data_IF_639075281931
#
_entry.id   IF_639075281931
#
_cell.length_a   1.000
_cell.length_b   1.000
_cell.length_c   1.000
_cell.angle_alpha   90.00
_cell.angle_beta   90.00
_cell.angle_gamma   90.00
#
_symmetry.space_group_name_H-M   'P 1'
#
loop_
_entity.id
_entity.type
_entity.pdbx_description
1 polymer ?
#
# COMPACT_ATOMS: atom_id res chain seq x y z
N UNK A 1 2.27 -3.83 29.53
CA UNK A 1 2.75 -3.73 31.04
C UNK A 1 1.32 -3.45 32.05
N UNK A 2 0.37 -3.54 31.57
CA UNK A 2 -0.74 -3.41 32.67
C UNK A 2 -0.89 -1.48 33.55
N UNK A 3 -0.34 -0.99 33.27
CA UNK A 3 0.12 0.16 33.82
C UNK A 3 -1.57 1.20 33.55
N UNK A 4 -1.94 1.55 34.73
CA UNK A 4 -2.82 3.09 34.31
C UNK A 4 -2.27 4.06 34.66
N UNK A 5 -2.63 5.10 33.93
CA UNK A 5 -2.51 6.36 34.24
C UNK A 5 -3.65 7.04 35.74
N UNK A 6 -3.03 7.69 36.68
CA UNK A 6 -4.02 8.49 37.41
C UNK A 6 -4.84 9.18 36.93
N UNK A 7 -6.16 9.61 37.70
CA UNK A 7 -6.59 10.61 37.62
C UNK A 7 -6.56 12.04 37.00
N UNK A 8 -5.04 12.19 37.98
CA UNK A 8 -4.95 13.58 37.48
C UNK A 8 -3.57 14.06 36.33
N UNK A 9 -2.85 12.56 36.16
CA UNK A 9 -1.96 12.74 34.89
C UNK A 9 -2.71 12.58 33.87
N UNK A 10 -4.26 11.95 33.85
CA UNK A 10 -5.32 11.85 32.53
C UNK A 10 -5.96 13.52 32.47
N UNK A 11 -5.93 14.13 33.47
CA UNK A 11 -6.87 15.26 33.08
C UNK A 11 -5.53 16.17 32.88
N UNK A 12 -4.59 16.18 33.15
CA UNK A 12 -3.30 16.90 32.38
C UNK A 12 -3.33 16.92 31.23
N UNK A 13 -2.76 15.29 30.56
CA UNK A 13 -3.01 15.18 29.42
C UNK A 13 -4.45 15.45 28.10
N UNK A 14 -5.56 15.29 28.62
CA UNK A 14 -6.37 15.88 28.14
C UNK A 14 -6.90 17.20 28.16
N UNK A 15 -6.39 18.06 28.88
CA UNK A 15 -6.31 19.31 29.07
C UNK A 15 -5.33 20.05 28.15
N UNK A 16 -4.03 19.22 27.70
CA UNK A 16 -2.73 19.87 26.94
C UNK A 16 -3.59 19.33 25.49
N UNK A 17 -3.79 18.19 24.94
CA UNK A 17 -4.76 18.00 24.32
C UNK A 17 -6.04 19.03 23.29
N UNK A 18 -6.91 19.44 24.44
CA UNK A 18 -7.72 20.54 23.97
C UNK A 18 -7.09 21.98 23.48
N UNK A 19 -6.01 22.22 24.36
CA UNK A 19 -5.31 23.39 23.92
C UNK A 19 -4.20 23.32 22.54
N UNK A 20 -4.00 22.21 22.48
CA UNK A 20 -3.60 22.51 21.22
C UNK A 20 -4.60 22.24 20.03
N UNK A 21 -5.69 21.52 19.96
CA UNK A 21 -7.11 21.12 19.46
C UNK A 21 -7.88 23.04 19.56
N UNK A 22 -7.52 23.30 20.23
CA UNK A 22 -8.04 25.11 20.02
C UNK A 22 -6.89 25.96 19.33
N UNK A 23 -5.75 25.78 19.45
CA UNK A 23 -4.66 26.66 18.14
C UNK A 23 -4.71 26.16 16.58
N UNK A 24 -4.85 24.41 16.91
CA UNK A 24 -5.33 24.28 15.63
C UNK A 24 -6.47 24.78 14.53
N UNK A 25 -7.65 24.58 15.50
CA UNK A 25 -9.14 25.39 14.68
C UNK A 25 -8.34 27.34 14.62
N UNK A 26 -7.91 27.58 14.68
CA UNK A 26 -7.44 29.00 14.07
C UNK A 26 -6.25 29.06 13.49
N UNK A 27 -5.89 28.00 12.87
CA UNK A 27 -4.84 27.50 11.91
C UNK A 27 -3.03 27.91 12.26
N UNK A 28 -2.97 27.62 13.29
CA UNK A 28 -1.90 27.18 14.12
C UNK A 28 -1.53 26.02 14.03
N UNK A 29 -1.40 25.34 13.07
CA UNK A 29 -0.80 23.95 12.82
C UNK A 29 0.52 23.75 13.12
N UNK A 30 1.45 25.02 13.64
CA UNK A 30 2.61 25.80 14.08
C UNK A 30 3.89 24.72 14.89
N UNK A 31 3.51 23.69 15.42
CA UNK A 31 4.12 23.04 16.70
C UNK A 31 4.55 21.44 15.55
N UNK A 32 5.88 21.99 15.23
CA UNK A 32 6.59 21.18 14.61
C UNK A 32 7.70 20.31 15.97
N UNK A 33 6.60 19.07 16.14
CA UNK A 33 7.97 18.42 17.27
C UNK A 33 8.39 17.82 16.14
N UNK A 34 9.67 17.46 16.16
CA UNK A 34 10.65 16.65 15.50
C UNK A 34 10.37 14.98 16.16
N UNK A 35 10.00 15.35 17.27
CA UNK A 35 10.16 14.02 18.61
C UNK A 35 8.51 13.39 18.35
N UNK A 36 7.43 13.87 17.81
CA UNK A 36 5.98 13.05 17.40
C UNK A 36 6.36 11.99 16.26
N UNK A 37 7.12 12.23 15.65
CA UNK A 37 7.43 11.36 14.27
C UNK A 37 7.77 9.79 15.21
N UNK A 38 8.96 10.30 15.92
CA UNK A 38 9.47 9.16 16.92
C UNK A 38 8.82 8.58 18.10
N UNK A 39 8.18 9.45 18.68
CA UNK A 39 6.63 8.66 19.82
C UNK A 39 5.97 8.15 18.79
N UNK A 40 4.98 8.47 17.20
CA UNK A 40 4.08 7.66 16.67
C UNK A 40 5.03 6.19 15.84
N UNK A 41 6.54 6.23 15.99
CA UNK A 41 6.94 4.98 15.47
C UNK A 41 6.97 3.88 16.96
N UNK A 42 7.66 4.62 18.22
CA UNK A 42 7.36 3.85 19.37
C UNK A 42 5.91 2.91 19.82
N UNK A 43 5.22 3.91 19.72
CA UNK A 43 3.51 3.39 19.66
C UNK A 43 3.07 2.02 18.27
N UNK A 44 3.75 2.72 16.81
CA UNK A 44 3.12 2.14 16.25
C UNK A 44 4.02 0.87 15.21
N UNK A 45 5.25 0.56 16.46
CA UNK A 45 6.13 -0.43 16.62
C UNK A 45 5.62 -1.42 17.30
N UNK A 46 4.80 -0.71 18.92
CA UNK A 46 4.82 -2.33 20.04
C UNK A 46 4.16 -3.00 19.55
N UNK A 47 4.03 -4.30 19.82
CA UNK A 47 3.31 -5.28 20.14
C UNK A 47 1.36 -5.09 20.34
N UNK A 48 1.50 -4.03 21.21
CA UNK A 48 0.07 -3.58 22.14
C UNK A 48 -0.16 -2.29 21.08
N UNK A 49 0.37 -2.21 19.92
CA UNK A 49 -0.10 -0.65 19.22
C UNK A 49 -1.44 0.02 19.19
N UNK A 50 -2.60 -1.24 18.81
CA UNK A 50 -3.84 -0.80 18.78
C UNK A 50 -4.63 -0.50 19.92
N UNK A 51 -4.27 -1.20 21.24
CA UNK A 51 -4.38 -0.77 22.72
C UNK A 51 -3.82 1.00 22.93
N UNK A 52 -2.58 1.21 22.55
CA UNK A 52 -1.67 1.86 22.38
C UNK A 52 -2.45 3.40 21.73
N UNK A 53 -2.91 3.18 20.53
CA UNK A 53 -3.59 4.01 19.75
C UNK A 53 -5.00 4.46 20.23
N UNK A 54 -5.74 3.34 21.36
CA UNK A 54 -7.08 3.87 21.71
C UNK A 54 -6.69 4.56 23.03
N UNK A 55 -5.54 4.20 23.68
CA UNK A 55 -5.66 5.57 24.89
C UNK A 55 -4.87 6.64 24.52
N UNK A 56 -4.21 6.73 23.54
CA UNK A 56 -4.21 7.69 22.77
C UNK A 56 -5.77 9.27 22.11
N UNK A 57 -6.73 8.44 21.37
CA UNK A 57 -7.80 8.19 21.28
C UNK A 57 -8.40 8.77 22.56
N UNK A 58 -8.88 8.15 23.50
CA UNK A 58 -9.31 8.73 24.74
C UNK A 58 -8.41 10.02 25.91
N UNK A 59 -7.20 9.84 25.43
CA UNK A 59 -6.85 11.48 25.63
C UNK A 59 -6.94 12.80 24.48
N UNK A 60 -7.51 12.34 23.22
CA UNK A 60 -7.75 13.32 22.46
C UNK A 60 -6.57 13.70 21.66
N UNK A 61 -5.49 12.81 21.54
CA UNK A 61 -3.96 13.19 21.26
C UNK A 61 -4.08 12.83 20.00
N UNK A 62 -4.92 11.99 18.86
CA UNK A 62 -5.05 11.31 17.85
C UNK A 62 -5.30 12.88 16.93
N UNK A 63 -6.28 13.88 16.92
CA UNK A 63 -6.83 14.85 16.86
C UNK A 63 -5.53 15.91 16.38
N UNK A 64 -4.04 15.50 17.03
CA UNK A 64 -2.75 16.31 17.16
C UNK A 64 -2.65 15.72 15.50
N UNK A 65 -3.06 14.58 14.78
CA UNK A 65 -2.17 14.59 13.51
C UNK A 65 -3.13 14.86 12.92
N UNK A 66 -4.97 15.09 12.59
CA UNK A 66 -5.92 15.48 11.74
C UNK A 66 -6.76 15.57 12.96
N UNK A 67 -7.94 17.03 12.71
CA UNK A 67 -9.03 16.80 13.52
C UNK A 67 -9.90 15.71 13.33
N UNK A 68 -10.10 15.10 12.76
CA UNK A 68 -11.11 14.23 12.06
C UNK A 68 -10.65 12.69 12.23
N UNK A 69 -9.29 12.29 12.80
CA UNK A 69 -8.56 10.97 12.99
C UNK A 69 -8.92 10.78 13.90
N UNK A 70 -10.21 9.83 13.80
CA UNK A 70 -11.03 9.04 15.03
C UNK A 70 -10.14 7.21 15.10
N UNK A 71 -9.65 6.45 15.72
CA UNK A 71 -9.87 5.29 15.97
C UNK A 71 -11.08 4.49 15.87
N UNK A 72 -11.61 4.77 14.48
CA UNK A 72 -13.14 3.78 14.16
C UNK A 72 -12.34 2.39 14.17
N UNK A 73 -13.51 1.40 14.58
CA UNK A 73 -13.36 0.22 14.09
C UNK A 73 -12.96 -0.25 12.61
N UNK A 74 -13.08 0.41 11.90
CA UNK A 74 -13.02 0.51 10.47
C UNK A 74 -11.66 0.67 10.05
N UNK A 75 -10.76 2.21 10.71
CA UNK A 75 -9.69 2.31 10.70
C UNK A 75 -8.94 1.47 11.09
N UNK A 76 -9.03 0.85 12.21
CA UNK A 76 -8.48 -0.08 12.92
C UNK A 76 -8.29 -1.62 12.40
N UNK A 77 -8.94 -2.01 11.57
CA UNK A 77 -8.81 -2.91 10.73
C UNK A 77 -8.68 -2.83 9.69
N UNK A 78 -8.19 -1.31 9.34
CA UNK A 78 -7.35 -1.16 8.02
C UNK A 78 -5.88 -1.44 8.29
N UNK A 79 -5.46 -0.61 9.72
CA UNK A 79 -4.34 -0.74 10.11
C UNK A 79 -3.48 -1.93 10.87
N UNK A 80 -4.82 -2.86 11.12
CA UNK A 80 -4.39 -4.29 11.05
C UNK A 80 -4.24 -4.80 9.80
N UNK A 81 -4.55 -5.11 8.88
CA UNK A 81 -4.72 -5.37 7.69
C UNK A 81 -3.60 -5.15 6.73
N UNK A 82 -3.12 -3.78 7.06
CA UNK A 82 -1.82 -3.18 6.14
C UNK A 82 -0.59 -3.81 6.40
N UNK A 83 -0.66 -4.48 7.99
CA UNK A 83 0.19 -4.56 9.06
C UNK A 83 0.53 -6.37 8.58
N UNK A 84 -0.74 -6.99 8.32
CA UNK A 84 -0.24 -8.24 8.63
C UNK A 84 -0.20 -8.40 6.80
N UNK A 85 -0.52 -8.02 6.15
CA UNK A 85 -0.37 -8.23 4.53
C UNK A 85 1.61 -7.82 3.95
N UNK A 86 1.86 -6.30 4.76
CA UNK A 86 3.04 -6.55 4.63
C UNK A 86 3.92 -7.09 5.18
N UNK A 87 3.91 -7.78 6.31
CA UNK A 87 4.46 -8.82 7.17
C UNK A 87 4.18 -10.39 6.21
N UNK A 88 3.22 -10.47 5.66
CA UNK A 88 3.31 -11.27 5.22
C UNK A 88 3.99 -11.51 3.40
N UNK A 89 4.09 -10.61 2.61
CA UNK A 89 4.06 -10.71 1.27
C UNK A 89 5.94 -9.87 1.46
N UNK A 90 6.31 -9.61 2.54
CA UNK A 90 7.75 -9.19 2.64
C UNK A 90 8.90 -10.73 2.75
N UNK A 91 8.35 -11.72 2.60
CA UNK A 91 8.67 -13.25 2.10
C UNK A 91 8.83 -13.51 0.70
N UNK A 92 7.90 -12.91 0.09
CA UNK A 92 7.80 -12.73 -1.48
C UNK A 92 8.32 -11.67 -2.21
N UNK A 93 8.08 -10.33 -1.66
CA UNK A 93 8.83 -9.37 -2.72
C UNK A 93 9.65 -8.55 -1.75
N UNK A 94 11.20 -8.08 -2.22
CA UNK A 94 12.26 -7.51 -1.59
C UNK A 94 12.28 -6.09 -1.35
N UNK A 95 11.39 -5.42 -1.93
CA UNK A 95 10.75 -4.17 -1.98
C UNK A 95 10.29 -4.10 -0.81
N UNK A 96 9.57 -4.77 0.18
CA UNK A 96 9.02 -4.21 1.37
C UNK A 96 9.99 -4.60 2.37
N UNK A 97 9.80 -2.93 2.84
CA UNK A 97 10.38 -2.51 4.31
C UNK A 97 9.89 -3.51 5.10
N UNK A 98 9.98 -4.21 6.22
CA UNK A 98 9.26 -4.97 6.84
C UNK A 98 9.81 -4.26 8.31
N UNK A 99 10.83 -3.49 8.78
CA UNK A 99 11.15 -2.71 9.66
C UNK A 99 10.26 -1.42 9.92
N UNK A 100 9.79 -0.86 8.72
CA UNK A 100 8.95 0.29 8.41
C UNK A 100 7.67 0.00 8.49
N UNK A 101 6.91 -0.98 8.77
CA UNK A 101 5.50 -0.90 8.89
C UNK A 101 4.70 -0.58 9.28
N UNK A 102 5.22 0.43 10.86
CA UNK A 102 4.99 1.17 11.63
C UNK A 102 4.65 2.35 10.78
N UNK A 103 5.76 3.07 9.50
CA UNK A 103 5.25 4.14 8.49
C UNK A 103 4.10 4.07 7.82
N UNK A 104 4.04 2.94 7.38
CA UNK A 104 2.73 2.04 6.32
C UNK A 104 1.59 2.77 7.14
N UNK A 105 1.63 2.14 8.38
CA UNK A 105 0.29 1.82 9.33
C UNK A 105 0.05 3.45 9.07
N UNK A 106 0.96 4.43 9.85
CA UNK A 106 0.78 6.30 10.06
C UNK A 106 0.41 6.54 8.30
N UNK A 107 0.78 6.23 7.35
CA UNK A 107 0.80 6.68 6.63
C UNK A 107 -1.11 6.38 5.73
N UNK A 108 -1.29 5.33 5.70
CA UNK A 108 -2.98 4.46 5.61
C UNK A 108 -3.75 5.63 6.91
N UNK A 109 -3.47 5.72 7.88
CA UNK A 109 -4.16 6.64 9.02
C UNK A 109 -4.47 7.59 8.33
N UNK A 110 -3.71 8.73 7.34
CA UNK A 110 -3.84 10.05 7.11
C UNK A 110 -3.88 10.17 5.78
N UNK A 111 -3.94 8.78 4.66
CA UNK A 111 -4.11 8.67 3.62
C UNK A 111 -4.94 8.96 2.69
N UNK A 112 -6.45 8.98 3.81
CA UNK A 112 -7.66 9.58 3.01
C UNK A 112 -7.66 10.64 3.35
N UNK A 113 -7.19 11.56 3.82
CA UNK A 113 -6.92 13.08 4.34
C UNK A 113 -6.70 14.04 3.02
N UNK A 114 -7.44 14.84 2.63
CA UNK A 114 -6.87 16.08 1.42
C UNK A 114 -5.62 16.60 1.95
N UNK A 115 -5.24 17.01 3.15
CA UNK A 115 -3.68 17.21 3.92
C UNK A 115 -2.89 16.28 3.90
N UNK A 116 -3.03 14.87 3.88
CA UNK A 116 -2.24 13.42 4.10
C UNK A 116 -0.88 14.15 3.78
N UNK A 117 -0.77 14.88 2.62
CA UNK A 117 1.16 15.39 2.57
C UNK A 117 1.30 16.07 3.20
N UNK A 118 0.99 17.01 3.89
CA UNK A 118 1.01 18.24 4.63
C UNK A 118 1.43 17.64 6.06
N UNK A 119 0.31 17.00 6.10
CA UNK A 119 0.50 16.00 7.54
C UNK A 119 2.07 14.98 7.75
N UNK A 120 2.25 14.81 6.41
CA UNK A 120 3.54 13.87 6.21
C UNK A 120 4.57 14.94 6.61
N UNK A 121 4.82 15.67 5.48
CA UNK A 121 5.78 16.62 5.67
C UNK A 121 5.88 17.47 7.25
N UNK A 122 5.06 17.40 7.95
CA UNK A 122 4.81 18.31 9.05
C UNK A 122 6.16 16.97 10.38
N UNK A 123 5.78 15.97 9.76
CA UNK A 123 6.18 14.23 11.16
C UNK A 123 7.47 14.21 10.32
N UNK A 124 7.84 15.20 8.89
CA UNK A 124 9.12 14.51 8.57
C UNK A 124 9.48 13.07 8.11
N UNK A 125 8.41 12.60 7.46
CA UNK A 125 8.50 11.20 6.62
C UNK A 125 9.31 11.85 6.03
N UNK A 126 10.07 10.51 5.00
CA UNK A 126 10.96 10.17 3.99
C UNK A 126 10.20 10.54 2.66
N UNK A 127 10.80 10.42 1.97
CA UNK A 127 10.34 11.02 0.17
C UNK A 127 9.25 9.83 -0.33
N UNK A 128 10.34 8.70 0.11
CA UNK A 128 9.04 7.08 -0.42
C UNK A 128 7.80 7.41 0.20
N UNK A 129 7.56 7.68 1.55
CA UNK A 129 6.46 8.46 2.07
C UNK A 129 5.49 9.11 1.63
N UNK A 130 6.04 10.23 1.61
CA UNK A 130 5.14 11.48 0.48
C UNK A 130 5.15 11.53 -0.63
N UNK A 131 5.68 10.56 -1.42
CA UNK A 131 5.37 10.13 -3.00
C UNK A 131 3.98 8.95 -2.81
N UNK A 132 3.92 8.36 -1.98
CA UNK A 132 3.25 7.29 -1.73
C UNK A 132 1.60 7.83 -1.31
N UNK A 133 1.55 8.67 -0.09
CA UNK A 133 0.70 9.41 0.03
C UNK A 133 0.49 10.29 -1.26
N UNK A 134 0.91 11.27 -2.02
CA UNK A 134 0.68 12.36 -3.23
C UNK A 134 0.11 10.90 -4.06
N UNK A 135 0.65 9.63 -4.26
CA UNK A 135 -0.12 9.30 -5.51
C UNK A 135 -1.47 8.76 -5.01
N UNK A 136 -1.57 8.32 -3.64
CA UNK A 136 -2.51 7.92 -3.16
C UNK A 136 -3.93 7.72 -3.70
N UNK A 137 -4.33 9.22 -4.19
CA UNK A 137 -5.64 9.54 -4.40
C UNK A 137 -5.87 9.08 -5.96
N UNK A 138 -5.01 9.08 -6.65
CA UNK A 138 -4.65 9.21 -8.34
C UNK A 138 -4.83 7.31 -8.06
N UNK A 139 -3.89 6.51 -7.39
CA UNK A 139 -4.27 5.31 -7.29
C UNK A 139 -5.53 4.40 -7.25
N UNK A 140 -6.69 5.48 -5.60
CA UNK A 140 -7.38 4.69 -5.86
C UNK A 140 -8.51 5.11 -6.76
N UNK A 141 -8.18 6.19 -7.83
CA UNK A 141 -9.33 6.86 -9.04
C UNK A 141 -9.01 5.37 -9.92
N UNK A 142 -7.86 5.02 -10.03
CA UNK A 142 -6.81 4.04 -11.27
C UNK A 142 -7.68 2.71 -10.31
N UNK A 143 -7.72 2.50 -9.44
CA UNK A 143 -8.42 1.06 -8.91
C UNK A 143 -9.91 0.87 -8.77
N UNK A 144 -10.35 1.91 -8.69
CA UNK A 144 -12.21 2.09 -8.84
C UNK A 144 -12.41 1.56 -10.45
N UNK A 145 -11.43 1.18 -10.96
CA UNK A 145 -11.66 0.63 -12.34
C UNK A 145 -11.85 -1.05 -12.24
N UNK A 146 -11.05 -1.27 -10.65
CA UNK A 146 -11.17 -3.12 -10.81
C UNK A 146 -12.42 -3.32 -11.48
N UNK A 147 -12.95 -4.70 -11.75
CA UNK A 147 -14.35 -5.10 -11.57
C UNK A 147 -13.90 -6.69 -11.60
N UNK A 148 -14.92 -7.42 -10.94
CA UNK A 148 -14.75 -8.94 -11.66
C UNK A 148 -14.75 -9.55 -12.61
N UNK A 149 -15.02 -8.67 -13.79
CA UNK A 149 -14.75 -9.20 -15.33
C UNK A 149 -14.02 -9.13 -16.17
N UNK A 150 -13.00 -8.21 -15.12
CA UNK A 150 -11.78 -8.17 -15.77
C UNK A 150 -11.04 -9.22 -15.77
N UNK A 151 -10.25 -9.74 -16.60
CA UNK A 151 -8.64 -10.56 -17.04
C UNK A 151 -8.14 -10.46 -16.39
N UNK A 152 -7.41 -11.68 -15.36
CA UNK A 152 -5.87 -11.31 -14.71
C UNK A 152 -5.39 -10.74 -15.56
N UNK A 153 -4.70 -10.30 -17.16
CA UNK A 153 -3.69 -9.57 -17.23
C UNK A 153 -3.78 -7.96 -17.39
N UNK A 154 -5.40 -7.92 -17.57
CA UNK A 154 -6.09 -6.43 -17.36
C UNK A 154 -5.63 -6.26 -16.04
N UNK A 155 -5.97 -6.80 -15.09
CA UNK A 155 -5.79 -6.52 -13.40
C UNK A 155 -4.25 -6.29 -13.27
N UNK A 156 -3.23 -6.89 -13.76
CA UNK A 156 -1.93 -6.85 -13.72
C UNK A 156 -1.36 -5.90 -13.90
N UNK A 157 -1.94 -5.28 -15.77
CA UNK A 157 -1.99 -3.90 -16.39
C UNK A 157 -2.30 -2.52 -15.42
N UNK A 158 -3.00 -2.96 -14.61
CA UNK A 158 -3.88 -1.58 -13.96
C UNK A 158 -2.76 -1.72 -12.56
N UNK A 159 -1.88 -2.72 -12.44
CA UNK A 159 -1.54 -3.08 -10.99
C UNK A 159 0.44 -2.85 -11.51
N UNK A 160 0.88 -3.17 -12.10
CA UNK A 160 1.96 -2.67 -12.61
C UNK A 160 3.07 -2.04 -12.35
N UNK A 161 2.83 -1.07 -12.92
CA UNK A 161 3.03 0.46 -12.46
C UNK A 161 2.94 0.94 -11.02
N UNK A 162 2.45 0.05 -10.29
CA UNK A 162 1.89 0.72 -8.48
C UNK A 162 3.70 -0.57 -8.04
N UNK A 163 4.20 0.23 -6.64
CA UNK A 163 4.43 -0.56 -5.87
C UNK A 163 4.03 -1.05 -5.47
N UNK A 164 4.51 -2.54 -5.15
CA UNK A 164 3.63 -3.55 -3.98
C UNK A 164 3.42 -2.85 -2.47
N UNK A 165 3.99 -2.39 -2.04
CA UNK A 165 3.68 -1.65 -0.92
C UNK A 165 2.38 -0.50 -0.90
N UNK A 166 2.41 0.35 -2.25
CA UNK A 166 1.06 1.02 -2.43
C UNK A 166 -0.04 -0.21 -2.99
N UNK A 167 0.09 -1.18 -3.26
CA UNK A 167 -0.94 -2.17 -3.45
C UNK A 167 -1.31 -2.77 -2.36
N UNK A 168 -0.95 -2.87 -1.24
CA UNK A 168 -1.17 -3.13 0.18
C UNK A 168 -2.00 -2.05 1.07
N UNK A 169 -1.09 -0.89 0.60
CA UNK A 169 -2.06 0.29 1.29
C UNK A 169 -3.21 0.50 0.44
N UNK A 170 -3.61 0.19 -0.78
CA UNK A 170 -4.82 0.50 -1.12
C UNK A 170 -5.81 -0.73 -1.34
N UNK A 171 -5.32 -1.65 -0.67
CA UNK A 171 -5.94 -2.93 -0.36
C UNK A 171 -6.36 -3.07 1.22
N UNK A 172 -5.71 -2.18 2.11
CA UNK A 172 -5.97 -2.26 3.52
C UNK A 172 -7.48 -1.28 3.68
N UNK A 173 -7.70 0.04 2.52
CA UNK A 173 -9.09 0.76 2.61
C UNK A 173 -10.04 -0.25 1.39
N UNK A 174 -9.64 -0.57 0.44
CA UNK A 174 -10.34 -0.80 -0.56
C UNK A 174 -11.72 -1.98 -0.09
N UNK A 175 -13.04 -1.98 -0.73
CA UNK A 175 -14.03 -2.98 -0.45
C UNK A 175 -13.47 -4.27 -0.37
N UNK A 176 -14.22 -5.18 -0.14
CA UNK A 176 -13.77 -6.63 -0.13
C UNK A 176 -13.63 -7.22 -1.66
N UNK A 177 -14.66 -7.11 -2.35
CA UNK A 177 -14.40 -7.60 -3.88
C UNK A 177 -12.98 -6.93 -4.50
N UNK A 178 -12.45 -5.88 -4.39
CA UNK A 178 -11.07 -5.60 -4.94
C UNK A 178 -10.32 -5.74 -4.24
N UNK A 179 -10.28 -5.81 -2.84
CA UNK A 179 -8.94 -6.20 -1.51
C UNK A 179 -8.91 -7.44 -2.29
N UNK A 180 -9.41 -8.84 -2.98
CA UNK A 180 -9.51 -10.06 -3.16
C UNK A 180 -9.13 -10.02 -4.40
N UNK A 181 -9.10 -9.65 -5.73
CA UNK A 181 -8.78 -9.23 -6.41
C UNK A 181 -6.83 -8.86 -6.22
N UNK A 182 -6.60 -7.66 -5.20
CA UNK A 182 -5.36 -7.11 -5.18
C UNK A 182 -4.62 -8.13 -4.76
N UNK A 183 -5.32 -9.08 -3.24
CA UNK A 183 -4.80 -10.47 -2.99
C UNK A 183 -4.13 -11.16 -3.74
N UNK A 184 -5.41 -11.48 -5.23
CA UNK A 184 -4.57 -12.66 -6.00
C UNK A 184 -3.44 -11.83 -6.93
N UNK A 185 -3.81 -10.99 -7.32
CA UNK A 185 -2.12 -10.00 -7.93
C UNK A 185 -1.17 -10.47 -6.90
N UNK A 186 -0.83 -9.88 -5.59
CA UNK A 186 0.25 -10.43 -5.24
C UNK A 186 0.55 -11.88 -4.60
N UNK A 187 -0.35 -12.64 -4.39
CA UNK A 187 -0.01 -13.90 -4.43
C UNK A 187 0.30 -14.86 -5.59
N UNK A 188 0.06 -14.40 -6.65
CA UNK A 188 -0.52 -15.58 -7.50
C UNK A 188 0.19 -14.65 -9.14
N UNK A 189 -0.52 -13.59 -9.54
CA UNK A 189 -0.36 -13.36 -11.09
C UNK A 189 0.62 -12.75 -11.20
N UNK A 190 1.35 -11.88 -10.16
CA UNK A 190 2.33 -11.03 -10.03
C UNK A 190 3.98 -11.65 -10.04
N UNK A 191 3.62 -13.00 -9.44
CA UNK A 191 4.53 -14.28 -9.15
C UNK A 191 4.80 -15.22 -10.33
N UNK A 192 4.14 -15.20 -11.36
CA UNK A 192 3.58 -15.89 -12.24
C UNK A 192 4.84 -16.01 -12.52
N UNK A 193 5.86 -16.89 -13.72
CA UNK A 193 6.98 -16.70 -14.04
C UNK A 193 6.42 -17.08 -15.51
N UNK A 194 6.85 -16.34 -16.73
CA UNK A 194 7.31 -16.50 -18.18
C UNK A 194 7.56 -17.78 -18.67
N UNK A 195 6.87 -18.61 -19.33
CA UNK A 195 7.52 -19.69 -19.91
C UNK A 195 8.33 -19.69 -20.83
N UNK A 196 8.55 -18.80 -21.78
CA UNK A 196 9.13 -17.78 -23.16
C UNK A 196 9.59 -16.19 -22.22
N UNK A 197 11.66 -16.25 -22.49
CA UNK A 197 12.28 -14.81 -22.27
C UNK A 197 12.78 -14.86 -23.74
N UNK A 198 13.39 -13.24 -23.97
CA UNK A 198 13.85 -13.40 -25.02
C UNK A 198 14.85 -13.46 -25.44
N UNK A 199 15.47 -14.40 -25.11
CA UNK A 199 16.65 -15.34 -24.80
C UNK A 199 16.27 -16.69 -26.06
N UNK A 200 15.04 -17.11 -25.38
CA UNK A 200 14.24 -17.81 -26.10
C UNK A 200 13.55 -17.89 -27.57
N UNK A 201 13.12 -16.20 -27.73
CA UNK A 201 12.86 -16.00 -28.54
C UNK A 201 14.06 -15.63 -29.84
N UNK A 202 15.12 -15.80 -28.80
CA UNK A 202 16.05 -15.36 -30.52
C UNK A 202 16.75 -16.85 -30.72
N UNK A 203 16.52 -18.00 -30.14
CA UNK A 203 16.54 -19.38 -30.34
C UNK A 203 15.35 -20.07 -31.42
N UNK A 204 14.54 -19.06 -31.25
CA UNK A 204 13.52 -19.26 -32.18
C UNK A 204 13.56 -18.58 -33.78
N UNK A 205 14.40 -17.54 -33.55
CA UNK A 205 14.99 -17.10 -35.02
C UNK A 205 14.90 -15.59 -35.17
N UNK A 206 13.99 -15.19 -34.29
CA UNK A 206 13.67 -13.76 -33.64
C UNK A 206 15.00 -12.87 -34.13
N UNK A 207 14.90 -11.61 -34.20
CA UNK A 207 15.97 -10.66 -33.84
C UNK A 207 15.59 -9.58 -33.00
N UNK A 208 16.42 -9.76 -32.33
CA UNK A 208 16.54 -8.85 -31.18
C UNK A 208 16.14 -7.39 -31.78
N UNK A 209 14.97 -6.74 -30.81
CA UNK A 209 14.05 -5.72 -31.46
C UNK A 209 12.97 -5.22 -30.79
N UNK A 210 12.13 -4.27 -30.87
CA UNK A 210 11.14 -3.14 -30.25
C UNK A 210 10.01 -4.32 -30.48
N UNK A 211 9.74 -5.43 -31.37
CA UNK A 211 8.87 -6.42 -31.58
C UNK A 211 8.92 -7.90 -30.59
N UNK A 212 10.14 -7.29 -29.64
CA UNK A 212 10.13 -8.40 -29.00
C UNK A 212 9.45 -8.36 -27.39
N UNK A 213 9.34 -6.72 -27.33
CA UNK A 213 8.33 -6.39 -26.46
C UNK A 213 6.87 -6.65 -26.80
N UNK A 214 6.20 -6.74 -28.06
CA UNK A 214 4.86 -6.91 -28.75
C UNK A 214 4.98 -8.18 -28.48
N UNK A 215 5.77 -9.34 -28.55
CA UNK A 215 5.77 -10.56 -28.39
C UNK A 215 5.18 -11.15 -27.34
N UNK A 216 5.93 -10.67 -25.89
CA UNK A 216 6.60 -11.02 -24.62
C UNK A 216 5.24 -10.41 -24.16
N UNK A 217 4.59 -9.53 -24.55
CA UNK A 217 3.48 -8.98 -23.50
C UNK A 217 2.22 -9.31 -24.07
N UNK A 218 1.97 -10.12 -25.29
CA UNK A 218 0.87 -11.00 -25.48
C UNK A 218 1.21 -12.63 -25.34
N UNK A 219 1.66 -12.86 -25.04
CA UNK A 219 2.44 -13.82 -24.57
C UNK A 219 2.39 -13.77 -22.90
N UNK A 220 2.41 -12.72 -22.20
CA UNK A 220 1.89 -12.56 -20.82
C UNK A 220 0.95 -12.21 -20.72
N UNK A 221 -0.13 -12.09 -21.70
CA UNK A 221 -1.66 -11.66 -21.28
C UNK A 221 -1.72 -12.76 -20.89
N UNK A 222 -1.90 -13.57 -22.08
CA UNK A 222 -2.34 -15.19 -22.63
C UNK A 222 -1.94 -16.25 -21.29
N UNK A 223 -0.34 -16.12 -20.55
CA UNK A 223 -0.23 -16.95 -19.64
C UNK A 223 -1.19 -16.45 -18.29
N UNK A 224 -1.39 -15.17 -17.94
CA UNK A 224 -2.12 -14.23 -17.40
C UNK A 224 -3.15 -14.67 -17.24
N UNK A 225 -4.15 -14.85 -18.31
CA UNK A 225 -5.34 -15.25 -18.25
C UNK A 225 -5.47 -16.97 -18.59
N UNK A 226 -4.63 -17.76 -18.45
CA UNK A 226 -4.43 -19.23 -18.21
C UNK A 226 -4.66 -19.90 -19.40
N UNK A 227 -4.65 -19.67 -20.55
CA UNK A 227 -4.67 -19.58 -21.79
C UNK A 227 -3.10 -20.97 -22.46
N UNK A 228 -2.39 -20.10 -22.11
CA UNK A 228 -0.88 -20.95 -22.12
C UNK A 228 -0.35 -21.64 -20.45
N UNK A 229 -0.01 -22.59 -20.48
CA UNK A 229 0.76 -23.24 -19.45
C UNK A 229 1.97 -23.75 -19.34
N UNK A 230 2.41 -24.20 -20.77
CA UNK A 230 3.35 -24.88 -21.22
C UNK A 230 4.27 -24.00 -22.11
N UNK A 231 5.44 -24.54 -22.36
CA UNK A 231 6.92 -23.94 -22.87
C UNK A 231 6.23 -24.17 -24.57
N UNK A 232 6.01 -25.41 -24.75
CA UNK A 232 5.35 -25.96 -26.30
C UNK A 232 4.26 -25.19 -26.81
N UNK A 233 3.32 -24.67 -25.57
CA UNK A 233 1.98 -24.05 -26.05
C UNK A 233 2.38 -22.64 -26.02
N UNK A 234 3.49 -22.35 -25.76
CA UNK A 234 3.80 -20.73 -25.85
C UNK A 234 4.57 -20.73 -27.20
N UNK A 235 5.46 -21.76 -27.80
CA UNK A 235 6.77 -21.54 -28.74
C UNK A 235 5.47 -21.56 -30.09
N UNK A 236 4.15 -22.40 -29.81
CA UNK A 236 3.21 -22.44 -30.90
C UNK A 236 2.42 -21.42 -31.00
N UNK A 237 2.09 -20.39 -30.00
CA UNK A 237 1.46 -19.20 -29.82
C UNK A 237 2.08 -18.34 -30.62
N UNK A 238 3.90 -18.09 -30.26
CA UNK A 238 4.72 -17.66 -30.83
C UNK A 238 4.99 -17.52 -32.14
N UNK A 239 4.50 -18.87 -32.62
CA UNK A 239 5.30 -19.11 -34.24
C UNK A 239 3.99 -19.08 -35.00
N UNK A 240 2.67 -18.61 -34.71
CA UNK A 240 1.20 -18.73 -35.43
C UNK A 240 1.38 -17.55 -35.64
N UNK A 241 1.51 -16.40 -33.77
CA UNK A 241 0.75 -14.94 -34.17
C UNK A 241 1.55 -14.59 -34.60
N UNK A 242 3.14 -14.79 -34.70
CA UNK A 242 4.35 -13.87 -35.53
C UNK A 242 4.71 -14.59 -36.40
N UNK A 243 4.50 -15.19 -37.64
CA UNK A 243 5.39 -15.41 -38.09
C UNK A 243 6.51 -15.08 -38.60
N UNK A 244 7.88 -15.92 -38.85
CA UNK A 244 8.59 -14.86 -39.14
C UNK A 244 8.82 -14.84 -40.98
N UNK A 245 9.53 -13.29 -41.43
CA UNK A 245 9.36 -13.33 -42.85
C UNK A 245 10.64 -14.76 -43.31
#
# INVERSE_FOLDING_TARGET
>A
MGFQLDLRTREYAQSASQLVQSYSSRGIWSYQNPRLKQELRYVLAAKYWIEALRQLEKLGALHYLHPHLTLSSELSQQLRRVGAWLFHFCRLYLEIDCHNIWQVRLEVAIATYPDAVKIAERLHLNQAGLNRLANFPNHRDRLAKLSADLTPSQVVRLLERLSITEVIMQGAVAPAHIRRLLYRYLNVWNLIKMPLGGHDLKRMGYKPGRHYQTILNALRDRVLDGEIKTVTEAESFVAQQFPLP
#
